data_IF_381638105516
#
_entry.id   IF_381638105516
#
_cell.length_a   1.000
_cell.length_b   1.000
_cell.length_c   1.000
_cell.angle_alpha   90.00
_cell.angle_beta   90.00
_cell.angle_gamma   90.00
#
_symmetry.space_group_name_H-M   'P 1'
#
loop_
_entity.id
_entity.type
_entity.pdbx_description
1 polymer ?
#
# COMPACT_ATOMS: atom_id res chain seq x y z
N UNK A 1 19.60 13.89 -7.72
CA UNK A 1 18.45 13.53 -7.69
C UNK A 1 17.86 13.84 -6.59
N UNK A 2 16.48 15.34 -6.41
CA UNK A 2 15.74 15.56 -5.42
C UNK A 2 14.90 15.06 -5.38
N UNK A 3 14.70 13.28 -4.67
CA UNK A 3 13.59 13.08 -4.51
C UNK A 3 12.96 13.18 -3.19
N UNK A 4 12.06 14.12 -4.16
CA UNK A 4 10.50 14.23 -3.38
C UNK A 4 9.50 13.61 -3.08
N UNK A 5 9.71 12.87 -1.76
CA UNK A 5 8.54 12.24 -0.95
C UNK A 5 7.30 12.56 -0.68
N UNK A 6 6.74 11.54 -1.42
CA UNK A 6 5.32 12.14 -1.34
C UNK A 6 4.93 12.29 0.22
N UNK A 7 3.84 13.82 0.25
CA UNK A 7 3.56 13.83 1.94
C UNK A 7 2.82 12.96 2.18
N UNK A 8 2.98 12.37 3.55
CA UNK A 8 2.81 11.79 4.68
C UNK A 8 1.35 12.20 5.11
N UNK A 9 0.66 11.08 5.25
CA UNK A 9 -0.95 11.57 5.61
C UNK A 9 -0.75 11.92 7.18
N UNK A 10 -1.23 13.13 7.91
CA UNK A 10 -1.45 13.64 9.39
C UNK A 10 -1.91 12.66 10.15
N UNK A 11 -1.50 12.40 11.37
CA UNK A 11 -2.46 11.47 12.21
C UNK A 11 -1.57 9.88 12.87
N UNK A 12 -0.23 10.04 12.35
CA UNK A 12 0.24 8.59 12.67
C UNK A 12 0.34 8.96 14.07
N UNK A 13 0.01 7.50 14.31
CA UNK A 13 1.23 7.37 16.06
C UNK A 13 2.23 6.87 16.10
N UNK A 14 3.14 6.64 16.82
CA UNK A 14 4.23 5.74 16.96
C UNK A 14 4.15 4.53 17.17
N UNK A 15 3.24 4.18 17.59
CA UNK A 15 3.04 2.65 17.67
C UNK A 15 2.28 1.94 16.80
N UNK A 16 1.16 3.00 16.21
CA UNK A 16 -0.18 2.49 15.51
C UNK A 16 -0.12 2.59 13.94
N UNK A 17 0.52 3.68 13.65
CA UNK A 17 0.38 4.48 12.67
C UNK A 17 -0.44 5.02 12.31
N UNK A 18 -1.40 4.94 11.21
CA UNK A 18 -2.78 5.48 10.54
C UNK A 18 -3.45 3.92 10.76
N UNK A 19 -3.22 2.78 11.37
CA UNK A 19 -3.99 2.00 11.17
C UNK A 19 -5.40 2.42 11.94
N UNK A 20 -5.51 3.18 13.66
CA UNK A 20 -6.70 2.73 14.03
C UNK A 20 -7.69 3.71 13.23
N UNK A 21 -7.05 5.11 12.19
CA UNK A 21 -7.89 5.69 11.34
C UNK A 21 -8.82 4.98 10.00
N UNK A 22 -8.18 3.50 9.91
CA UNK A 22 -8.28 3.08 8.54
C UNK A 22 -9.10 1.35 9.07
N UNK A 23 -9.05 1.05 10.78
CA UNK A 23 -9.80 -0.12 11.11
C UNK A 23 -10.83 0.91 11.94
N UNK A 24 -11.38 1.89 11.24
CA UNK A 24 -12.81 2.44 11.69
C UNK A 24 -14.24 1.91 11.43
N UNK A 25 -15.20 2.48 11.70
CA UNK A 25 -16.65 1.90 11.58
C UNK A 25 -17.31 2.65 10.09
N UNK A 26 -16.03 2.98 8.90
CA UNK A 26 -15.77 2.81 7.83
C UNK A 26 -15.69 1.71 7.19
N UNK A 27 -15.56 1.09 5.72
CA UNK A 27 -14.53 0.13 4.83
C UNK A 27 -13.73 1.10 4.76
N UNK A 28 -12.72 0.07 4.86
CA UNK A 28 -10.97 0.57 4.13
C UNK A 28 -11.24 1.46 2.87
N UNK A 29 -11.81 0.98 1.81
CA UNK A 29 -11.38 1.90 0.29
C UNK A 29 -12.00 3.42 0.65
N UNK A 30 -13.44 3.00 1.54
CA UNK A 30 -13.93 4.82 1.45
C UNK A 30 -13.26 5.80 2.13
N UNK A 31 -12.20 5.01 3.65
CA UNK A 31 -11.46 5.71 4.70
C UNK A 31 -9.99 6.34 3.59
N UNK A 32 -9.75 5.14 3.13
CA UNK A 32 -8.36 5.56 2.03
C UNK A 32 -9.10 7.01 0.80
N UNK A 33 -10.23 6.57 0.46
CA UNK A 33 -10.87 7.80 -0.55
C UNK A 33 -10.91 9.13 0.31
N UNK A 34 -11.71 8.96 1.36
CA UNK A 34 -11.32 10.40 2.21
C UNK A 34 -10.23 11.21 2.36
N UNK A 35 -9.29 10.32 2.47
CA UNK A 35 -8.01 10.90 2.83
C UNK A 35 -7.08 11.25 1.07
N UNK A 36 -7.56 10.65 0.37
CA UNK A 36 -7.17 11.09 -1.24
C UNK A 36 -7.90 12.12 -1.31
N UNK A 37 -8.85 12.76 -0.75
CA UNK A 37 -9.86 13.81 -1.13
C UNK A 37 -8.84 15.23 -0.57
N UNK A 38 -8.57 14.37 0.94
CA UNK A 38 -7.74 15.49 1.49
C UNK A 38 -6.26 15.40 1.70
N UNK A 39 -5.45 14.79 1.18
CA UNK A 39 -3.88 14.68 0.93
C UNK A 39 -3.54 14.76 -0.60
N UNK A 40 -4.84 14.66 -1.75
CA UNK A 40 -4.59 14.77 -2.89
C UNK A 40 -3.84 13.26 -3.91
N UNK A 41 -4.17 13.22 -4.84
CA UNK A 41 -3.69 12.07 -5.85
C UNK A 41 -2.57 10.96 -5.23
N UNK A 42 -1.77 11.34 -4.61
CA UNK A 42 -0.25 10.55 -4.27
C UNK A 42 -0.29 10.89 -2.59
N UNK A 43 -0.19 10.16 -1.80
CA UNK A 43 0.51 10.36 -0.59
C UNK A 43 0.75 8.62 0.56
N UNK A 44 1.71 9.09 0.73
CA UNK A 44 2.27 7.67 2.07
C UNK A 44 1.66 7.73 3.51
N UNK A 45 1.28 6.90 3.64
CA UNK A 45 0.13 6.07 5.20
C UNK A 45 1.55 4.95 5.29
N UNK A 46 1.48 4.77 6.44
CA UNK A 46 2.38 4.18 7.64
C UNK A 46 0.99 3.05 7.84
N UNK A 47 1.27 1.76 7.63
CA UNK A 47 0.09 0.65 7.92
C UNK A 47 1.15 0.01 8.50
N UNK A 48 0.54 -0.28 9.95
CA UNK A 48 0.51 -1.16 11.02
C UNK A 48 0.14 -2.29 11.04
N UNK A 49 0.76 -3.66 10.87
CA UNK A 49 0.13 -4.90 10.78
C UNK A 49 1.00 -5.92 11.81
N UNK A 50 0.67 -5.91 12.99
CA UNK A 50 0.83 -6.75 14.29
C UNK A 50 1.76 -6.30 14.74
N UNK A 51 3.03 -6.30 14.20
CA UNK A 51 4.67 -6.14 14.29
C UNK A 51 5.35 -5.02 13.48
N UNK A 52 4.90 -5.32 12.44
CA UNK A 52 5.71 -4.53 11.50
C UNK A 52 5.00 -3.30 11.01
N UNK A 53 5.92 -2.11 10.78
CA UNK A 53 5.48 -1.02 10.08
C UNK A 53 5.55 -0.85 8.27
N UNK A 54 4.44 -0.95 7.94
CA UNK A 54 4.60 -1.05 6.46
C UNK A 54 4.34 0.38 5.80
N UNK A 55 5.18 0.77 5.23
CA UNK A 55 5.07 2.57 4.57
C UNK A 55 4.30 1.80 3.22
N UNK A 56 3.15 2.39 3.36
CA UNK A 56 2.60 2.37 2.21
C UNK A 56 2.22 3.77 1.34
N UNK A 57 2.13 3.60 -0.23
CA UNK A 57 2.34 4.69 -1.14
C UNK A 57 0.33 4.59 -1.37
N UNK A 58 -0.11 5.50 -1.32
CA UNK A 58 -1.46 5.30 -1.86
C UNK A 58 -1.77 6.29 -2.94
N UNK A 59 -2.23 5.75 -3.91
CA UNK A 59 -2.27 6.35 -5.53
C UNK A 59 -4.02 6.60 -6.01
N UNK A 60 -4.70 7.86 -6.35
CA UNK A 60 -6.15 7.86 -6.72
C UNK A 60 -5.87 8.65 -7.48
N UNK A 61 -5.21 8.82 -8.46
CA UNK A 61 -4.94 9.30 -9.84
C UNK A 61 -4.82 8.33 -10.95
N UNK A 62 -5.26 7.91 -11.88
CA UNK A 62 -5.75 7.47 -12.90
C UNK A 62 -4.42 7.17 -13.81
N UNK A 63 -3.84 8.58 -14.29
CA UNK A 63 -2.36 9.17 -14.96
C UNK A 63 -0.96 8.81 -14.03
N UNK A 64 -1.02 8.77 -12.45
CA UNK A 64 0.04 7.96 -11.95
C UNK A 64 -0.04 6.54 -11.90
N UNK A 65 -1.10 5.81 -11.86
CA UNK A 65 -1.35 4.69 -11.64
C UNK A 65 -1.18 3.52 -13.44
N UNK A 66 -1.41 4.37 -14.12
CA UNK A 66 -1.12 3.68 -15.21
C UNK A 66 0.22 3.73 -15.49
N UNK A 67 1.31 4.99 -15.03
CA UNK A 67 2.89 4.85 -14.86
C UNK A 67 3.25 3.74 -14.15
N UNK A 68 2.25 3.61 -12.57
CA UNK A 68 3.07 2.45 -11.92
C UNK A 68 3.22 0.89 -12.53
N UNK A 69 1.88 0.78 -13.17
CA UNK A 69 1.30 -0.56 -14.07
C UNK A 69 2.24 -0.34 -15.94
N UNK A 70 2.48 0.54 -16.37
CA UNK A 70 3.00 0.55 -17.26
C UNK A 70 5.21 0.92 -17.64
N UNK A 71 5.22 1.51 -16.75
CA UNK A 71 6.87 1.87 -17.09
C UNK A 71 7.23 1.20 -15.98
N UNK A 72 6.76 1.35 -14.67
CA UNK A 72 7.12 0.95 -13.54
C UNK A 72 6.64 -0.51 -13.13
N UNK A 73 6.01 -0.98 -13.89
CA UNK A 73 5.27 -2.67 -13.83
C UNK A 73 5.80 -3.71 -13.39
N UNK A 74 7.08 -4.07 -14.01
CA UNK A 74 7.93 -4.67 -13.52
C UNK A 74 9.04 -4.61 -11.70
N UNK A 75 8.94 -3.46 -11.44
CA UNK A 75 9.75 -3.00 -10.17
C UNK A 75 8.47 -3.26 -9.10
N UNK A 76 7.11 -3.00 -9.23
CA UNK A 76 5.81 -2.69 -8.54
C UNK A 76 5.04 -4.26 -8.59
N UNK A 77 5.44 -5.30 -9.44
CA UNK A 77 5.02 -6.52 -9.57
C UNK A 77 4.64 -7.10 -8.26
N UNK A 78 6.36 -7.35 -7.40
CA UNK A 78 6.17 -8.13 -6.04
C UNK A 78 5.04 -7.27 -5.07
N UNK A 79 4.14 -8.74 -4.48
CA UNK A 79 3.30 -8.09 -3.92
C UNK A 79 3.68 -8.74 -2.44
N UNK A 80 3.46 -8.03 -1.76
CA UNK A 80 3.46 -7.37 -0.26
C UNK A 80 3.07 -9.03 0.30
N UNK A 81 4.08 -9.85 0.97
CA UNK A 81 4.17 -10.98 1.81
C UNK A 81 3.47 -10.59 3.21
N UNK A 82 2.46 -11.74 3.14
CA UNK A 82 2.00 -11.75 4.51
C UNK A 82 1.72 -13.26 5.04
N UNK A 83 1.76 -13.91 6.00
CA UNK A 83 1.45 -15.26 6.70
C UNK A 83 -0.04 -15.25 6.47
N UNK A 84 -1.30 -14.72 6.05
CA UNK A 84 -1.84 -15.12 5.59
C UNK A 84 -1.85 -15.74 4.24
N UNK A 85 -1.15 -14.74 3.49
CA UNK A 85 -1.07 -15.18 1.83
C UNK A 85 -0.19 -16.40 1.60
N UNK A 86 0.82 -16.58 2.67
CA UNK A 86 1.59 -17.73 3.03
C UNK A 86 0.93 -19.27 2.84
N UNK A 87 0.25 -18.98 4.13
CA UNK A 87 -0.80 -20.16 3.96
C UNK A 87 -1.91 -20.69 3.08
N UNK A 88 -2.66 -19.37 2.62
CA UNK A 88 -3.76 -19.25 1.52
C UNK A 88 -2.71 -19.96 0.63
N UNK A 89 -1.75 -19.32 -0.61
CA UNK A 89 -1.02 -19.04 -1.37
C UNK A 89 -0.12 -20.55 -1.22
N UNK A 90 0.25 -21.41 -0.23
CA UNK A 90 1.26 -22.95 -0.41
C UNK A 90 2.38 -22.21 -0.81
N UNK A 91 2.82 -21.35 0.44
CA UNK A 91 3.86 -21.10 0.50
C UNK A 91 4.36 -20.25 -1.02
N UNK A 92 3.59 -19.06 -0.99
CA UNK A 92 3.23 -18.19 -2.28
C UNK A 92 3.48 -19.01 -3.91
N UNK A 93 3.34 -20.11 -4.18
CA UNK A 93 3.26 -20.80 -5.21
C UNK A 93 2.21 -20.39 -6.09
N UNK A 94 0.98 -20.12 -5.62
CA UNK A 94 -0.30 -19.62 -6.29
C UNK A 94 -0.14 -18.69 -7.52
N UNK A 95 -0.66 -18.34 -8.95
CA UNK A 95 0.17 -17.52 -9.56
C UNK A 95 -0.33 -15.91 -9.05
N UNK A 96 -1.63 -16.03 -8.31
CA UNK A 96 -1.91 -14.76 -8.03
C UNK A 96 -1.20 -13.84 -6.63
N UNK A 97 -0.29 -14.86 -5.74
CA UNK A 97 0.48 -14.47 -4.74
C UNK A 97 2.06 -14.55 -4.86
N UNK A 98 2.84 -15.37 -5.91
CA UNK A 98 4.22 -15.35 -6.41
C UNK A 98 4.80 -14.16 -6.19
N UNK A 99 6.20 -13.97 -5.86
CA UNK A 99 7.02 -13.14 -6.40
C UNK A 99 7.07 -12.84 -7.63
N UNK A 100 7.50 -11.60 -7.95
CA UNK A 100 7.99 -11.53 -9.69
C UNK A 100 9.12 -12.39 -9.51
N UNK A 101 9.24 -12.93 -10.73
CA UNK A 101 10.78 -13.70 -10.47
C UNK A 101 10.76 -14.33 -12.59
N UNK A 102 11.74 -15.15 -12.55
CA UNK A 102 11.99 -16.20 -13.58
C UNK A 102 10.83 -17.11 -13.50
N UNK A 103 9.93 -17.41 -14.27
CA UNK A 103 9.03 -18.52 -14.28
C UNK A 103 10.03 -19.58 -14.88
#
# INVERSE_FOLDING_TARGET
>A
MNCKSAPESYGARPIEGHLPMLIGPQILHMAKGALADEYGAVFTIRLEVMEYIYKTLVVSSWEVAKECFSINGKVLATKPSSVTVRVMGYSYDVFAFAPYGSY
#
